data_IF_311052258689
#
_entry.id   IF_311052258689
#
_cell.length_a   1.000
_cell.length_b   1.000
_cell.length_c   1.000
_cell.angle_alpha   90.00
_cell.angle_beta   90.00
_cell.angle_gamma   90.00
#
_symmetry.space_group_name_H-M   'P 1'
#
loop_
_entity.id
_entity.type
_entity.pdbx_description
1 polymer ?
#
# COMPACT_ATOMS: atom_id res chain seq x y z
N UNK A 1 1.86 -58.30 23.52
CA UNK A 1 1.42 -57.64 24.81
C UNK A 1 1.89 -56.22 25.20
N UNK A 2 1.12 -55.44 24.92
CA UNK A 2 1.42 -54.47 25.42
C UNK A 2 -0.23 -53.25 25.43
N UNK A 3 -1.02 -53.02 26.78
CA UNK A 3 -1.85 -52.86 26.57
C UNK A 3 -2.59 -52.01 25.85
N UNK A 4 -4.18 -52.49 25.67
CA UNK A 4 -5.39 -51.70 25.60
C UNK A 4 -5.63 -50.67 26.82
N UNK A 5 -5.51 -49.39 27.00
CA UNK A 5 -6.43 -48.78 27.93
C UNK A 5 -6.41 -47.11 27.85
N UNK A 6 -7.24 -46.37 27.26
CA UNK A 6 -7.37 -45.56 27.89
C UNK A 6 -8.53 -44.62 26.92
N UNK A 7 -9.95 -45.31 26.36
CA UNK A 7 -10.63 -44.80 26.17
C UNK A 7 -11.40 -43.94 26.98
N UNK A 8 -10.94 -42.55 27.49
CA UNK A 8 -12.13 -41.82 27.72
C UNK A 8 -11.35 -40.12 27.28
N UNK A 9 -11.35 -39.43 26.18
CA UNK A 9 -11.21 -38.53 25.37
C UNK A 9 -12.66 -38.03 24.84
N UNK A 10 -13.62 -37.52 25.78
CA UNK A 10 -14.86 -36.81 25.11
C UNK A 10 -14.82 -35.98 24.60
N UNK A 11 -15.40 -35.93 23.71
CA UNK A 11 -14.90 -34.84 22.11
C UNK A 11 -15.93 -33.07 22.96
N UNK A 12 -15.04 -32.60 23.92
CA UNK A 12 -16.04 -31.18 23.85
C UNK A 12 -15.74 -30.24 22.66
N UNK A 13 -17.51 -29.94 22.90
CA UNK A 13 -17.87 -29.29 21.35
C UNK A 13 -17.21 -27.75 21.59
N UNK A 14 -16.61 -27.58 20.21
CA UNK A 14 -15.46 -26.55 19.82
C UNK A 14 -16.64 -25.30 20.38
N UNK A 15 -16.44 -24.87 20.96
CA UNK A 15 -17.25 -23.13 21.94
C UNK A 15 -16.38 -22.66 20.80
N UNK A 16 -15.51 -22.16 20.35
CA UNK A 16 -15.08 -21.24 19.11
C UNK A 16 -15.75 -21.09 17.96
N UNK A 17 -15.99 -22.01 17.23
CA UNK A 17 -16.79 -21.49 16.02
C UNK A 17 -18.21 -21.00 15.95
N UNK A 18 -18.99 -20.99 16.91
CA UNK A 18 -19.94 -20.39 16.98
C UNK A 18 -20.06 -19.46 17.46
N UNK A 19 -18.98 -19.17 18.61
CA UNK A 19 -18.29 -17.56 18.97
C UNK A 19 -18.29 -16.48 18.13
N UNK A 20 -17.39 -17.24 17.28
CA UNK A 20 -16.44 -16.49 15.97
C UNK A 20 -18.07 -16.54 14.92
N UNK A 21 -19.18 -17.41 14.70
CA UNK A 21 -19.85 -17.16 13.38
C UNK A 21 -21.07 -16.45 14.01
N UNK A 22 -21.38 -16.33 15.36
CA UNK A 22 -22.11 -15.39 16.04
C UNK A 22 -21.98 -13.73 16.15
N UNK A 23 -20.16 -13.45 16.34
CA UNK A 23 -19.60 -12.36 16.43
C UNK A 23 -19.37 -11.83 15.08
N UNK A 24 -19.13 -12.73 13.80
CA UNK A 24 -19.18 -12.15 13.10
C UNK A 24 -20.40 -11.86 12.35
N UNK A 25 -21.56 -11.72 13.07
CA UNK A 25 -23.12 -11.39 13.19
C UNK A 25 -23.27 -10.69 13.32
N UNK A 26 -22.32 -10.25 14.42
CA UNK A 26 -22.39 -8.64 16.07
C UNK A 26 -21.87 -7.59 15.20
N UNK A 27 -21.87 -7.04 13.90
CA UNK A 27 -20.69 -6.39 13.01
C UNK A 27 -21.81 -4.81 13.53
N UNK A 28 -23.07 -4.77 13.96
CA UNK A 28 -24.31 -3.95 14.31
C UNK A 28 -23.84 -2.74 15.28
N UNK A 29 -22.50 -3.46 16.21
CA UNK A 29 -21.92 -2.25 17.01
C UNK A 29 -21.70 -0.82 16.80
N UNK A 30 -22.41 -0.35 16.02
CA UNK A 30 -22.08 1.16 15.42
C UNK A 30 -22.18 1.04 13.54
N UNK A 31 -23.33 1.69 13.25
CA UNK A 31 -22.60 2.10 11.83
C UNK A 31 -22.01 3.38 12.50
N UNK A 32 -20.48 3.44 12.31
CA UNK A 32 -19.84 4.63 13.08
C UNK A 32 -19.70 5.13 11.68
N UNK A 33 -20.75 5.78 11.60
CA UNK A 33 -21.37 7.01 10.40
C UNK A 33 -20.50 7.93 10.49
N UNK A 34 -19.40 7.64 9.89
CA UNK A 34 -18.27 9.25 9.72
C UNK A 34 -19.01 10.65 9.36
N UNK A 35 -18.50 11.16 10.82
CA UNK A 35 -19.57 12.54 10.02
C UNK A 35 -19.54 13.13 8.84
N UNK A 36 -20.10 13.23 8.77
CA UNK A 36 -19.64 14.01 6.79
C UNK A 36 -18.84 15.49 7.60
N UNK A 37 -18.96 16.03 8.05
CA UNK A 37 -18.03 16.82 8.66
C UNK A 37 -17.22 16.77 9.77
N UNK A 38 -15.97 16.45 9.43
CA UNK A 38 -14.89 16.12 10.49
C UNK A 38 -15.16 17.02 11.43
N UNK A 39 -13.94 16.11 12.61
CA UNK A 39 -14.66 16.64 14.16
C UNK A 39 -13.76 17.99 14.17
N UNK A 40 -14.37 18.85 15.27
CA UNK A 40 -13.88 20.00 15.74
C UNK A 40 -12.00 19.74 16.92
N UNK A 41 -12.38 18.85 16.84
CA UNK A 41 -10.65 18.17 17.72
C UNK A 41 -10.69 17.19 17.45
N UNK A 42 -9.41 17.16 17.33
CA UNK A 42 -8.53 15.45 17.64
C UNK A 42 -8.92 14.62 18.33
N UNK A 43 -9.78 13.34 17.57
CA UNK A 43 -9.64 11.98 18.37
C UNK A 43 -8.37 11.84 19.48
N UNK A 44 -6.60 11.70 18.54
CA UNK A 44 -6.14 12.04 19.69
C UNK A 44 -5.55 12.43 20.40
N UNK A 45 -5.24 13.69 20.38
CA UNK A 45 -4.31 14.62 20.82
C UNK A 45 -5.36 15.58 21.66
N UNK A 46 -6.90 15.99 21.17
CA UNK A 46 -7.63 16.58 21.42
C UNK A 46 -7.34 18.37 21.34
N UNK A 47 -6.35 18.26 20.28
CA UNK A 47 -6.21 19.90 19.79
C UNK A 47 -7.54 20.45 18.83
N UNK A 48 -7.69 21.52 18.83
CA UNK A 48 -8.50 22.03 17.87
C UNK A 48 -7.76 21.97 16.47
N UNK A 49 -8.85 21.59 15.79
CA UNK A 49 -9.02 21.34 14.30
C UNK A 49 -9.25 22.07 13.23
N UNK A 50 -8.77 23.65 13.14
CA UNK A 50 -8.90 24.36 12.42
C UNK A 50 -8.88 24.27 11.19
N UNK A 51 -10.23 24.75 10.87
CA UNK A 51 -10.99 24.59 9.24
C UNK A 51 -10.42 24.98 8.15
N UNK A 52 -9.50 25.72 8.29
CA UNK A 52 -8.92 26.55 7.05
C UNK A 52 -7.20 26.08 6.90
N UNK A 53 -6.71 25.04 7.24
CA UNK A 53 -5.72 24.72 7.33
C UNK A 53 -5.11 23.72 6.18
N UNK A 54 -4.42 23.70 5.41
CA UNK A 54 -3.93 22.66 3.96
C UNK A 54 -4.04 21.26 4.71
N UNK A 55 -3.54 21.02 5.68
CA UNK A 55 -3.30 19.98 6.26
C UNK A 55 -5.03 19.42 6.71
N UNK A 56 -5.92 20.67 7.00
CA UNK A 56 -7.27 19.62 7.33
C UNK A 56 -8.07 19.94 6.49
N UNK A 57 -7.43 19.71 4.99
CA UNK A 57 -8.21 20.02 4.14
C UNK A 57 -7.85 18.62 3.52
N UNK A 58 -6.69 18.05 3.82
CA UNK A 58 -6.20 16.85 3.79
C UNK A 58 -6.31 15.66 5.01
N UNK A 59 -7.47 16.36 6.15
CA UNK A 59 -7.70 15.56 7.66
C UNK A 59 -6.50 15.36 8.39
N UNK A 60 -5.55 15.46 8.01
CA UNK A 60 -4.22 15.40 9.02
C UNK A 60 -4.15 16.36 10.34
N UNK A 61 -4.05 15.67 11.15
CA UNK A 61 -3.96 16.56 12.81
C UNK A 61 -2.56 17.42 12.27
N UNK A 62 -2.34 18.45 13.00
CA UNK A 62 -0.76 19.39 12.40
C UNK A 62 -0.50 19.12 14.22
N UNK A 63 -0.78 18.91 14.78
CA UNK A 63 -0.37 18.77 16.21
C UNK A 63 0.04 17.27 16.48
N UNK A 64 -0.48 16.10 16.27
CA UNK A 64 -0.17 14.58 16.39
C UNK A 64 0.30 13.91 14.79
N UNK A 65 0.28 14.92 14.06
CA UNK A 65 0.42 14.01 12.77
C UNK A 65 -1.00 12.70 12.57
N UNK A 66 -1.72 12.85 13.27
CA UNK A 66 -2.65 11.23 12.61
C UNK A 66 -3.49 11.84 11.59
N UNK A 67 -3.66 10.83 10.88
CA UNK A 67 -4.31 10.67 9.20
C UNK A 67 -6.06 10.45 9.76
N UNK A 68 -6.87 11.23 9.78
CA UNK A 68 -8.25 10.61 9.83
C UNK A 68 -8.93 10.40 8.85
N UNK A 69 -10.17 9.62 8.38
CA UNK A 69 -10.66 9.03 7.27
C UNK A 69 -10.85 10.27 6.71
N UNK A 70 -10.76 9.83 5.23
CA UNK A 70 -10.83 10.99 4.23
C UNK A 70 -12.01 10.35 3.12
N UNK A 71 -13.38 10.78 2.50
CA UNK A 71 -14.28 10.46 1.61
C UNK A 71 -13.24 9.84 0.62
N UNK A 72 -13.41 9.45 -0.18
CA UNK A 72 -12.93 9.10 -1.84
C UNK A 72 -12.66 10.56 -2.73
N UNK A 73 -13.85 11.43 -3.02
CA UNK A 73 -13.93 12.46 -3.83
C UNK A 73 -13.18 13.28 -3.62
N UNK A 74 -12.87 13.65 -2.01
CA UNK A 74 -11.84 14.74 -1.07
C UNK A 74 -10.45 14.12 -1.58
N UNK A 75 -10.46 12.67 -1.12
CA UNK A 75 -8.89 12.44 -1.65
C UNK A 75 -8.39 11.88 -3.18
N UNK A 76 -9.60 12.30 -3.87
CA UNK A 76 -8.71 12.51 -5.16
C UNK A 76 -8.60 13.76 -5.42
N UNK A 77 -9.31 14.64 -5.12
CA UNK A 77 -9.07 16.05 -5.25
C UNK A 77 -7.57 16.16 -4.57
N UNK A 78 -7.28 15.57 -3.52
CA UNK A 78 -6.01 16.19 -3.22
C UNK A 78 -4.95 15.36 -3.43
N UNK A 79 -5.09 14.75 -4.63
CA UNK A 79 -3.76 13.89 -5.40
C UNK A 79 -3.84 14.13 -6.63
N UNK A 80 -4.77 14.83 -7.84
CA UNK A 80 -4.84 14.85 -9.01
C UNK A 80 -4.83 16.62 -9.57
N UNK A 81 -4.57 17.01 -10.61
CA UNK A 81 -4.60 18.42 -11.17
C UNK A 81 -6.03 18.55 -11.13
N UNK A 82 -6.16 19.91 -10.76
CA UNK A 82 -7.69 20.52 -10.43
C UNK A 82 -8.16 20.77 -11.85
N UNK A 83 -9.33 19.94 -11.61
CA UNK A 83 -10.50 20.11 -12.99
C UNK A 83 -10.11 18.96 -14.11
N UNK A 84 -9.28 17.87 -13.68
CA UNK A 84 -8.51 16.83 -14.63
C UNK A 84 -9.55 15.32 -14.63
N UNK A 85 -10.22 15.33 -13.26
CA UNK A 85 -11.35 14.08 -12.87
C UNK A 85 -12.39 13.92 -14.24
N UNK A 86 -12.23 12.85 -14.59
CA UNK A 86 -13.39 12.19 -14.88
C UNK A 86 -14.07 10.90 -14.54
N UNK A 87 -15.13 10.87 -14.18
CA UNK A 87 -15.44 9.57 -13.47
C UNK A 87 -15.96 8.70 -14.47
N UNK A 88 -15.56 7.55 -14.17
CA UNK A 88 -15.59 6.04 -15.26
C UNK A 88 -16.89 4.74 -14.50
N UNK A 89 -17.05 4.63 -14.90
CA UNK A 89 -18.22 3.55 -14.31
C UNK A 89 -19.11 3.60 -13.53
N UNK A 90 -19.80 5.21 -13.31
CA UNK A 90 -20.42 6.01 -12.32
C UNK A 90 -21.91 4.90 -12.40
N UNK A 91 -22.72 4.71 -12.96
CA UNK A 91 -23.77 3.56 -12.99
C UNK A 91 -23.86 2.48 -12.58
N UNK A 92 -22.35 2.19 -12.24
CA UNK A 92 -22.63 0.52 -11.52
C UNK A 92 -22.85 0.73 -10.47
N UNK A 93 -24.17 -0.14 -10.00
CA UNK A 93 -24.66 0.21 -8.61
C UNK A 93 -24.64 -1.23 -7.61
N UNK A 94 -24.53 -1.04 -6.40
CA UNK A 94 -24.69 -2.43 -5.56
C UNK A 94 -26.26 -2.65 -5.47
N UNK A 95 -26.58 -4.04 -5.94
CA UNK A 95 -27.95 -4.85 -5.51
C UNK A 95 -27.80 -5.99 -4.37
N UNK A 96 -28.58 -6.30 -4.57
CA UNK A 96 -28.82 -7.37 -3.54
C UNK A 96 -29.37 -8.88 -4.07
N UNK A 97 -28.27 -9.63 -4.81
CA UNK A 97 -28.19 -10.83 -5.44
C UNK A 97 -28.39 -11.89 -4.64
N UNK A 98 -28.00 -11.52 -3.39
CA UNK A 98 -28.92 -12.75 -2.51
C UNK A 98 -29.85 -12.89 -2.03
N UNK A 99 -30.64 -11.69 -2.00
CA UNK A 99 -32.21 -11.12 -1.24
C UNK A 99 -31.56 -11.33 0.79
N UNK A 100 -30.00 -11.03 0.78
CA UNK A 100 -29.90 -11.01 2.14
C UNK A 100 -30.46 -9.85 3.62
N UNK A 101 -30.66 -10.93 4.27
CA UNK A 101 -31.46 -10.26 5.31
C UNK A 101 -30.90 -11.11 6.99
N UNK A 102 -30.18 -9.91 7.50
CA UNK A 102 -29.90 -9.66 8.97
C UNK A 102 -30.71 -8.95 9.61
N UNK A 103 -30.19 -8.11 11.19
CA UNK A 103 -31.34 -7.24 11.26
C UNK A 103 -32.36 -6.39 10.41
N UNK A 104 -31.58 -6.06 9.09
CA UNK A 104 -32.50 -4.80 8.80
C UNK A 104 -31.08 -5.31 6.97
N UNK A 105 -32.78 -5.62 6.39
CA UNK A 105 -32.88 -6.52 4.58
C UNK A 105 -31.36 -5.33 3.94
N UNK A 106 -30.29 -6.14 2.96
CA UNK A 106 -29.32 -5.99 2.52
C UNK A 106 -29.83 -4.45 1.80
N UNK A 107 -30.74 -4.63 0.85
CA UNK A 107 -31.34 -3.35 -0.12
C UNK A 107 -31.40 -2.44 0.75
N UNK A 108 -31.97 -2.11 1.72
CA UNK A 108 -32.36 -1.08 2.49
C UNK A 108 -31.22 -0.46 2.87
N UNK A 109 -29.94 -1.11 3.37
CA UNK A 109 -28.90 -0.47 4.24
C UNK A 109 -27.88 -0.03 2.66
N UNK A 110 -27.87 -0.74 1.32
CA UNK A 110 -27.28 0.26 0.49
C UNK A 110 -28.31 1.06 -0.12
N UNK A 111 -29.75 1.08 -0.17
CA UNK A 111 -30.73 2.38 -0.34
C UNK A 111 -29.97 3.60 0.50
N UNK A 112 -30.35 3.34 1.67
CA UNK A 112 -29.64 4.40 2.84
C UNK A 112 -28.33 5.38 2.56
N UNK A 113 -27.49 4.04 2.26
CA UNK A 113 -25.54 3.78 2.37
C UNK A 113 -25.87 5.19 0.41
N UNK A 114 -26.50 4.71 -0.77
CA UNK A 114 -25.68 5.81 -1.44
C UNK A 114 -26.89 6.50 -1.49
N UNK A 115 -28.23 6.97 -0.74
CA UNK A 115 -28.54 8.21 -0.69
C UNK A 115 -27.44 8.93 0.08
N UNK A 116 -26.98 8.45 0.97
CA UNK A 116 -26.09 9.27 2.31
C UNK A 116 -24.87 10.07 1.31
N UNK A 117 -23.98 9.22 0.77
CA UNK A 117 -22.82 9.20 0.23
C UNK A 117 -22.53 9.66 -1.24
N UNK A 118 -24.16 10.16 -1.91
CA UNK A 118 -24.48 10.35 -2.95
C UNK A 118 -23.30 9.13 -4.24
N UNK A 119 -23.24 8.01 -4.06
CA UNK A 119 -22.29 6.77 -4.92
C UNK A 119 -22.81 5.88 -4.83
N UNK A 120 -22.39 5.34 -5.93
CA UNK A 120 -23.42 3.99 -6.15
C UNK A 120 -22.85 2.61 -5.49
N UNK A 121 -21.25 2.55 -4.74
CA UNK A 121 -20.83 1.78 -4.46
C UNK A 121 -19.82 2.35 -3.49
N UNK A 122 -18.59 1.61 -3.12
CA UNK A 122 -17.64 2.30 -1.73
C UNK A 122 -16.48 2.15 -2.89
N UNK A 123 -16.56 2.89 -3.85
CA UNK A 123 -15.44 3.04 -4.92
C UNK A 123 -15.74 4.32 -5.56
N UNK A 124 -14.44 5.04 -6.05
CA UNK A 124 -14.98 5.99 -7.34
C UNK A 124 -13.87 6.02 -8.22
N UNK A 125 -13.75 5.33 -9.33
CA UNK A 125 -13.23 5.16 -10.27
C UNK A 125 -12.77 6.16 -11.36
N UNK A 126 -11.88 6.80 -12.28
CA UNK A 126 -11.54 7.37 -12.95
C UNK A 126 -10.77 7.85 -13.80
N UNK A 127 -10.28 8.65 -14.79
CA UNK A 127 -9.06 9.06 -15.62
C UNK A 127 -8.40 10.32 -14.92
N UNK A 128 -7.29 10.62 -14.34
CA UNK A 128 -7.27 11.51 -13.93
C UNK A 128 -5.70 12.72 -14.66
N UNK A 129 -5.52 13.24 -14.11
CA UNK A 129 -3.83 14.06 -14.48
C UNK A 129 -3.09 14.32 -13.35
N UNK A 130 -1.91 14.02 -12.78
CA UNK A 130 -1.05 14.00 -11.72
C UNK A 130 0.56 14.71 -12.38
N UNK A 131 0.52 16.09 -11.98
CA UNK A 131 1.49 16.72 -12.61
C UNK A 131 1.30 17.01 -14.46
N UNK A 132 0.36 16.82 -14.89
CA UNK A 132 0.49 16.73 -16.23
C UNK A 132 0.24 15.44 -17.08
N UNK A 133 0.78 14.37 -16.02
CA UNK A 133 0.66 12.91 -16.57
C UNK A 133 -0.38 12.22 -16.44
N UNK A 134 -1.06 11.42 -17.74
CA UNK A 134 -2.19 10.97 -17.29
C UNK A 134 -2.13 9.21 -16.52
N UNK A 135 -3.20 9.81 -15.74
CA UNK A 135 -3.32 8.63 -15.32
C UNK A 135 -4.98 7.64 -15.01
N UNK A 136 -5.33 6.66 -14.66
CA UNK A 136 -6.20 6.20 -14.43
C UNK A 136 -6.31 5.58 -12.31
N UNK A 137 -7.16 6.27 -11.66
CA UNK A 137 -7.62 6.44 -10.24
C UNK A 137 -9.20 5.08 -9.25
N UNK A 138 -8.36 4.50 -8.49
CA UNK A 138 -9.26 3.88 -8.28
C UNK A 138 -9.16 4.20 -6.61
N UNK A 139 -10.36 4.46 -6.13
CA UNK A 139 -10.26 5.22 -4.88
C UNK A 139 -11.56 4.74 -3.55
N UNK A 140 -11.44 3.63 -2.86
CA UNK A 140 -12.13 3.21 -1.80
C UNK A 140 -12.62 3.84 -0.92
N UNK A 141 -14.22 4.08 -0.51
CA UNK A 141 -14.68 5.15 0.51
C UNK A 141 -14.93 4.27 1.59
N UNK A 142 -14.00 3.96 2.69
CA UNK A 142 -14.64 3.45 3.89
C UNK A 142 -15.93 3.66 4.79
N UNK A 143 -16.60 5.19 4.20
CA UNK A 143 -17.55 5.60 4.91
C UNK A 143 -18.69 5.09 4.14
N UNK A 144 -18.53 4.03 3.06
CA UNK A 144 -19.62 3.26 2.23
C UNK A 144 -19.66 1.91 2.78
N UNK A 145 -20.23 1.26 3.62
CA UNK A 145 -20.68 -0.15 4.37
C UNK A 145 -18.55 -0.67 4.69
N UNK A 146 -18.13 0.40 5.40
CA UNK A 146 -16.29 0.21 6.08
C UNK A 146 -15.90 -0.31 4.74
N UNK A 147 -15.72 0.72 3.29
CA UNK A 147 -15.16 0.14 1.89
C UNK A 147 -15.64 -1.45 1.53
N UNK A 148 -16.28 -2.18 2.03
CA UNK A 148 -16.21 -3.88 2.04
C UNK A 148 -16.07 -3.92 0.16
N UNK A 149 -15.49 -4.75 -0.02
CA UNK A 149 -15.19 -5.25 -1.53
C UNK A 149 -16.20 -5.98 -1.93
N UNK A 150 -17.55 -5.86 -2.56
CA UNK A 150 -18.10 -6.51 -3.03
C UNK A 150 -18.59 -6.47 -4.68
N UNK A 151 -19.42 -7.16 -5.65
CA UNK A 151 -19.50 -7.30 -6.86
C UNK A 151 -18.72 -5.87 -7.39
N UNK A 152 -19.77 -5.04 -6.97
CA UNK A 152 -19.33 -3.55 -7.76
C UNK A 152 -17.96 -3.15 -7.41
N UNK A 153 -17.43 -3.04 -6.42
CA UNK A 153 -15.94 -2.51 -6.06
C UNK A 153 -15.33 -3.24 -7.07
N UNK A 154 -15.11 -4.78 -6.86
CA UNK A 154 -14.83 -5.53 -7.66
C UNK A 154 -14.56 -5.57 -9.37
N UNK A 155 -15.54 -5.25 -9.81
CA UNK A 155 -16.18 -5.23 -11.39
C UNK A 155 -15.11 -3.65 -12.00
N UNK A 156 -15.62 -2.83 -10.58
CA UNK A 156 -14.48 -1.05 -11.36
C UNK A 156 -13.51 -1.15 -10.86
N UNK A 157 -12.48 -1.95 -9.90
CA UNK A 157 -11.25 -2.42 -10.11
C UNK A 157 -10.74 -3.13 -10.92
N UNK A 158 -11.01 -4.38 -11.42
CA UNK A 158 -11.18 -5.16 -12.71
C UNK A 158 -11.11 -4.02 -14.12
N UNK A 159 -12.37 -3.25 -14.32
CA UNK A 159 -12.56 -2.41 -15.30
C UNK A 159 -11.44 -1.36 -15.24
N UNK A 160 -11.02 -0.82 -14.23
CA UNK A 160 -9.90 0.24 -13.96
C UNK A 160 -8.60 -0.29 -14.61
N UNK A 161 -8.20 -1.33 -14.00
CA UNK A 161 -6.84 -1.92 -14.55
C UNK A 161 -7.18 -2.36 -16.09
N UNK A 162 -8.12 -3.04 -16.58
CA UNK A 162 -8.65 -2.77 -17.75
C UNK A 162 -8.47 -1.94 -19.27
N UNK A 163 -9.26 -0.55 -18.26
CA UNK A 163 -8.58 0.55 -18.97
C UNK A 163 -7.26 1.37 -18.85
N UNK A 164 -6.72 0.85 -17.91
CA UNK A 164 -5.41 1.29 -17.57
C UNK A 164 -4.12 0.72 -18.90
N UNK A 165 -4.37 -0.26 -18.84
CA UNK A 165 -4.16 -1.06 -20.07
C UNK A 165 -4.46 -0.77 -21.31
N UNK A 166 -5.94 -0.56 -21.84
CA UNK A 166 -6.33 -0.37 -23.09
C UNK A 166 -5.74 1.33 -23.35
N UNK A 167 -5.83 2.28 -22.25
CA UNK A 167 -5.20 3.55 -22.58
C UNK A 167 -3.63 3.84 -21.68
N UNK A 168 -3.10 2.92 -22.14
CA UNK A 168 -1.67 2.63 -21.74
C UNK A 168 -0.71 3.36 -20.71
N UNK A 169 -1.73 3.72 -19.52
CA UNK A 169 -1.66 4.76 -18.61
C UNK A 169 -1.58 4.22 -17.08
N UNK A 170 -0.61 4.74 -15.95
CA UNK A 170 -0.34 4.12 -14.71
C UNK A 170 -2.05 4.05 -14.05
N UNK A 171 -1.68 2.46 -13.19
CA UNK A 171 -3.20 2.44 -12.33
C UNK A 171 -2.19 3.59 -11.00
N UNK A 172 -3.27 3.97 -9.95
CA UNK A 172 -3.59 4.00 -8.49
C UNK A 172 -4.57 3.82 -7.82
N UNK A 173 -4.16 2.63 -7.10
CA UNK A 173 -5.32 2.72 -6.09
C UNK A 173 -5.04 3.38 -5.06
N UNK A 174 -6.35 3.57 -4.35
CA UNK A 174 -6.03 4.11 -2.64
C UNK A 174 -7.23 3.55 -2.07
N UNK A 175 -6.57 2.42 -1.07
CA UNK A 175 -7.09 1.12 -0.50
C UNK A 175 -7.68 1.70 0.92
N UNK A 176 -9.06 1.70 1.29
CA UNK A 176 -9.67 1.62 2.85
C UNK A 176 -10.68 0.60 2.97
N UNK A 177 -10.57 -0.35 3.42
CA UNK A 177 -11.31 -1.35 3.51
C UNK A 177 -11.10 -2.32 4.86
N UNK A 178 -12.55 -2.48 5.05
CA UNK A 178 -12.69 -3.74 6.11
C UNK A 178 -12.53 -5.40 5.81
N UNK A 179 -12.73 -5.59 4.60
CA UNK A 179 -12.41 -6.49 3.64
C UNK A 179 -13.26 -6.98 2.44
N UNK A 180 -14.00 -8.16 2.62
CA UNK A 180 -14.96 -8.82 1.77
C UNK A 180 -16.25 -8.67 1.71
N UNK A 181 -17.43 -8.04 1.13
CA UNK A 181 -18.40 -7.56 2.18
C UNK A 181 -19.57 -8.96 2.00
N UNK A 182 -19.82 -9.26 3.18
CA UNK A 182 -20.39 -10.68 3.56
C UNK A 182 -21.74 -10.94 2.95
N UNK A 183 -22.67 -9.68 2.66
CA UNK A 183 -23.79 -9.60 2.33
C UNK A 183 -23.96 -10.24 0.97
N UNK A 184 -22.87 -10.08 0.02
CA UNK A 184 -22.63 -10.33 -1.25
C UNK A 184 -22.28 -12.15 -0.89
N UNK A 185 -21.55 -12.36 0.20
CA UNK A 185 -21.22 -13.89 0.00
C UNK A 185 -19.75 -14.58 -0.89
N UNK A 186 -20.35 -15.46 -1.36
CA UNK A 186 -18.91 -16.52 -2.76
C UNK A 186 -18.97 -15.15 -3.53
N UNK A 187 -19.97 -14.02 -4.20
CA UNK A 187 -19.54 -13.01 -5.22
C UNK A 187 -18.72 -11.93 -4.80
N UNK A 188 -19.00 -11.52 -3.44
CA UNK A 188 -17.50 -11.03 -2.93
C UNK A 188 -16.38 -11.48 -2.58
N UNK A 189 -16.09 -12.42 -2.93
CA UNK A 189 -15.65 -13.46 -2.40
C UNK A 189 -14.39 -13.67 -3.95
N UNK A 190 -15.22 -13.85 -4.72
CA UNK A 190 -14.40 -14.09 -5.98
C UNK A 190 -14.04 -12.92 -6.66
N UNK A 191 -14.65 -11.87 -6.21
CA UNK A 191 -13.90 -10.66 -6.90
C UNK A 191 -12.04 -10.36 -6.39
N UNK A 192 -11.67 -11.29 -5.66
CA UNK A 192 -10.26 -10.77 -5.39
C UNK A 192 -9.89 -11.75 -6.47
N UNK A 193 -9.76 -12.76 -6.78
CA UNK A 193 -9.77 -13.61 -8.26
C UNK A 193 -9.71 -12.69 -9.62
N UNK A 194 -10.83 -12.04 -9.81
CA UNK A 194 -11.17 -10.98 -10.79
C UNK A 194 -10.35 -10.04 -10.86
N UNK A 195 -10.11 -9.31 -9.72
CA UNK A 195 -9.00 -8.00 -9.70
C UNK A 195 -7.70 -8.71 -9.35
N UNK A 196 -7.41 -9.52 -8.83
CA UNK A 196 -5.77 -10.33 -9.15
C UNK A 196 -5.65 -10.60 -10.61
N UNK A 197 -6.65 -11.73 -11.33
CA UNK A 197 -5.97 -11.48 -12.75
C UNK A 197 -6.01 -10.02 -13.48
N UNK A 198 -6.92 -9.64 -13.47
CA UNK A 198 -6.86 -7.92 -14.06
C UNK A 198 -5.64 -6.85 -13.71
N UNK A 199 -5.48 -7.49 -12.31
CA UNK A 199 -4.10 -6.62 -11.98
C UNK A 199 -2.61 -7.45 -12.69
N UNK A 200 -2.90 -8.81 -12.85
CA UNK A 200 -1.61 -9.55 -13.48
C UNK A 200 -1.72 -9.44 -15.16
N UNK A 201 -2.81 -8.99 -15.65
CA UNK A 201 -2.84 -8.36 -16.93
C UNK A 201 -2.04 -7.60 -17.20
N UNK A 202 -2.62 -6.63 -16.41
CA UNK A 202 -1.83 -4.95 -15.80
C UNK A 202 -0.07 -5.03 -16.16
N UNK A 203 0.46 -5.64 -15.11
CA UNK A 203 1.86 -5.97 -14.92
C UNK A 203 2.11 -6.66 -15.94
N UNK A 204 1.84 -7.57 -17.37
CA UNK A 204 2.37 -7.55 -18.27
C UNK A 204 2.80 -6.75 -19.15
N UNK A 205 2.27 -6.13 -19.31
CA UNK A 205 2.55 -4.47 -19.79
C UNK A 205 3.41 -3.70 -19.60
N UNK A 206 4.22 -3.89 -18.62
CA UNK A 206 5.56 -3.19 -17.45
C UNK A 206 4.73 -1.60 -17.27
N UNK A 207 3.32 -1.64 -17.51
CA UNK A 207 2.53 -0.15 -17.15
C UNK A 207 2.73 -0.47 -15.74
N UNK A 208 3.00 0.88 -14.66
CA UNK A 208 2.93 0.65 -13.20
C UNK A 208 1.73 1.03 -12.43
N UNK A 209 1.88 -0.11 -11.71
CA UNK A 209 0.67 0.13 -10.91
C UNK A 209 1.18 0.09 -9.09
N UNK A 210 0.24 1.63 -8.91
CA UNK A 210 0.72 2.14 -7.71
C UNK A 210 -0.07 1.79 -6.54
N UNK A 211 -0.36 1.26 -4.99
CA UNK A 211 -1.04 0.98 -4.19
C UNK A 211 -0.49 1.28 -3.05
N UNK A 212 -1.89 2.18 -2.65
CA UNK A 212 -1.71 3.27 -1.46
C UNK A 212 -2.39 2.73 -0.49
N UNK A 213 -1.95 2.14 0.44
CA UNK A 213 -2.84 1.72 1.64
C UNK A 213 -3.02 2.22 2.79
N UNK A 214 -4.12 2.63 3.55
CA UNK A 214 -4.78 3.56 4.17
C UNK A 214 -5.50 2.81 5.12
N UNK A 215 -5.28 3.68 6.33
CA UNK A 215 -6.18 3.24 7.69
C UNK A 215 -7.89 3.02 7.02
N UNK A 216 -8.78 1.99 7.79
CA UNK A 216 -7.94 0.16 7.68
C UNK A 216 -7.62 -0.14 6.05
N UNK A 217 -6.95 -1.33 5.99
CA UNK A 217 -6.46 -2.29 4.56
C UNK A 217 -6.73 -3.32 4.93
N UNK A 218 -8.08 -4.44 5.39
CA UNK A 218 -7.69 -6.27 6.25
C UNK A 218 -8.51 -6.70 5.20
N UNK A 219 -8.36 -8.30 5.29
CA UNK A 219 -9.34 -8.91 4.72
C UNK A 219 -8.67 -9.22 3.36
N UNK A 220 -9.50 -9.68 2.60
CA UNK A 220 -9.53 -10.04 1.20
C UNK A 220 -9.05 -8.98 0.49
N UNK A 221 -9.72 -7.56 0.84
CA UNK A 221 -8.64 -6.99 -0.20
C UNK A 221 -7.33 -6.31 0.22
N UNK A 222 -6.66 -6.27 0.94
CA UNK A 222 -5.33 -6.84 1.06
C UNK A 222 -5.14 -7.87 0.64
N UNK A 223 -5.55 -9.21 0.73
CA UNK A 223 -5.05 -10.67 0.25
C UNK A 223 -4.90 -10.92 -1.60
N UNK A 224 -5.73 -9.59 -2.00
CA UNK A 224 -5.77 -9.31 -3.57
C UNK A 224 -5.14 -8.08 -3.72
N UNK A 225 -5.86 -7.05 -4.43
CA UNK A 225 -5.32 -6.29 -5.45
C UNK A 225 -4.47 -5.08 -4.66
N UNK A 226 -4.91 -5.05 -3.55
CA UNK A 226 -3.71 -3.59 -2.69
C UNK A 226 -3.00 -4.32 -3.04
N UNK A 227 -2.10 -5.78 -2.66
CA UNK A 227 -0.72 -5.76 -2.01
C UNK A 227 -0.22 -6.76 -3.53
N UNK A 228 -0.77 -6.46 -4.70
CA UNK A 228 -0.15 -6.74 -5.59
C UNK A 228 0.49 -5.36 -6.89
N UNK A 229 0.42 -4.24 -5.85
CA UNK A 229 1.38 -3.15 -6.45
C UNK A 229 2.88 -3.36 -7.32
N UNK A 230 3.16 -2.93 -8.05
CA UNK A 230 4.96 -2.65 -8.47
C UNK A 230 5.16 -2.09 -7.40
N UNK A 231 4.82 -0.70 -6.80
CA UNK A 231 5.36 0.11 -5.64
C UNK A 231 3.98 0.03 -4.65
N UNK A 232 3.90 -0.01 -3.20
CA UNK A 232 3.26 -0.50 -2.43
C UNK A 232 3.49 0.85 -1.28
N UNK A 233 2.67 2.19 -1.34
CA UNK A 233 3.13 2.95 -0.41
C UNK A 233 1.76 2.81 0.64
N UNK A 234 2.05 2.93 2.15
CA UNK A 234 1.67 2.87 3.16
C UNK A 234 1.22 4.38 3.24
N UNK A 235 0.24 5.07 4.48
CA UNK A 235 0.22 6.33 5.37
C UNK A 235 0.46 5.58 7.10
N UNK A 236 1.38 6.43 7.41
CA UNK A 236 1.60 6.12 8.59
C UNK A 236 0.89 5.95 9.46
N UNK A 237 1.14 4.38 10.26
CA UNK A 237 0.15 4.02 11.45
C UNK A 237 -1.00 4.05 11.06
N UNK A 238 -1.30 3.26 9.83
CA UNK A 238 -2.59 2.59 8.82
C UNK A 238 -2.29 1.30 9.51
N UNK A 239 -3.88 0.36 9.78
CA UNK A 239 -4.16 -0.79 10.21
C UNK A 239 -3.94 -1.60 8.61
N UNK A 240 -3.04 -1.87 8.65
CA UNK A 240 -3.35 -3.21 7.49
C UNK A 240 -2.42 -4.63 7.73
N UNK A 241 -3.46 -5.56 7.24
CA UNK A 241 -3.51 -6.81 7.30
C UNK A 241 -4.70 -7.62 7.48
N UNK A 242 -3.85 -9.25 6.70
CA UNK A 242 -5.13 -9.99 6.27
C UNK A 242 -6.49 -10.24 7.11
N UNK A 243 -6.11 -10.44 8.73
CA UNK A 243 -6.76 -10.39 9.78
C UNK A 243 -6.63 -9.40 10.74
N UNK A 244 -7.67 -8.78 11.55
CA UNK A 244 -7.65 -7.42 11.96
C UNK A 244 -7.23 -8.14 13.71
N UNK A 245 -6.33 -7.23 14.34
CA UNK A 245 -5.39 -7.60 15.28
C UNK A 245 -6.56 -8.20 16.45
N UNK A 246 -7.62 -7.64 16.72
CA UNK A 246 -8.99 -8.38 17.22
C UNK A 246 -8.61 -9.80 17.39
N UNK A 247 -9.09 -10.02 16.02
CA UNK A 247 -9.57 -11.31 15.50
C UNK A 247 -8.29 -12.50 15.57
N UNK A 248 -7.15 -12.02 15.43
CA UNK A 248 -5.72 -12.50 15.68
C UNK A 248 -5.70 -12.94 17.27
N UNK A 249 -5.92 -12.21 18.10
CA UNK A 249 -5.84 -11.93 19.85
C UNK A 249 -7.11 -13.03 20.35
N UNK A 250 -8.22 -13.37 19.24
CA UNK A 250 -9.00 -14.23 19.70
C UNK A 250 -8.90 -15.29 19.73
N UNK A 251 -7.94 -15.78 18.87
CA UNK A 251 -7.92 -17.01 18.04
C UNK A 251 -6.47 -17.45 18.73
N UNK A 252 -5.32 -16.43 19.12
CA UNK A 252 -4.69 -17.04 19.85
C UNK A 252 -4.24 -17.08 21.17
N UNK A 253 -5.34 -16.41 21.94
CA UNK A 253 -5.83 -16.31 23.25
C UNK A 253 -4.56 -15.34 23.70
N UNK A 254 -3.88 -14.42 23.30
CA UNK A 254 -3.53 -13.42 23.78
C UNK A 254 -2.80 -12.28 22.72
N UNK A 255 -3.04 -10.97 23.85
CA UNK A 255 -2.91 -10.01 23.00
C UNK A 255 -1.83 -9.49 22.13
N UNK A 256 -1.82 -9.00 20.82
CA UNK A 256 -0.79 -8.68 19.78
C UNK A 256 0.56 -7.61 20.23
N UNK A 257 1.32 -7.76 19.77
CA UNK A 257 2.63 -6.77 20.13
C UNK A 257 1.74 -5.50 19.63
N UNK A 258 2.51 -4.45 20.53
CA UNK A 258 2.19 -3.13 20.28
C UNK A 258 2.52 -2.58 18.78
N UNK A 259 1.70 -1.83 17.85
CA UNK A 259 2.26 -1.66 16.83
C UNK A 259 2.40 -2.80 15.64
N UNK A 260 1.82 -3.97 15.72
CA UNK A 260 1.50 -5.19 15.20
C UNK A 260 0.54 -5.01 14.15
N UNK A 261 0.28 -5.12 13.05
CA UNK A 261 -0.48 -4.64 11.90
C UNK A 261 -0.82 -3.28 11.39
N UNK A 262 0.36 -1.97 11.82
CA UNK A 262 0.31 -0.96 11.64
C UNK A 262 1.27 -1.11 10.16
N UNK A 263 1.85 0.58 9.63
CA UNK A 263 2.47 0.34 8.17
C UNK A 263 3.54 0.55 8.80
N UNK A 264 4.36 0.78 9.65
CA UNK A 264 5.45 0.72 10.32
C UNK A 264 6.27 -1.02 10.87
N UNK A 265 5.42 -1.78 10.81
CA UNK A 265 5.58 -3.15 11.23
C UNK A 265 5.35 -3.77 9.79
N UNK A 266 4.95 -3.33 8.74
CA UNK A 266 5.08 -4.26 7.33
C UNK A 266 6.15 -3.46 6.60
N UNK A 267 6.48 -2.21 7.20
CA UNK A 267 7.81 -1.99 6.21
C UNK A 267 8.92 -2.75 6.75
N UNK A 268 9.31 -3.26 8.16
CA UNK A 268 9.49 -4.14 9.01
C UNK A 268 9.65 -4.84 8.46
N UNK A 269 8.95 -5.76 7.64
CA UNK A 269 8.11 -7.38 7.40
C UNK A 269 8.27 -7.15 5.78
N UNK A 270 9.27 -5.98 5.39
CA UNK A 270 8.91 -6.23 3.77
C UNK A 270 7.95 -6.07 3.05
N UNK A 271 6.30 -6.06 3.54
CA UNK A 271 5.29 -5.86 2.61
C UNK A 271 5.14 -4.54 1.96
N UNK A 272 5.63 -3.59 2.16
CA UNK A 272 5.37 -2.13 1.46
C UNK A 272 6.78 -1.28 1.47
N UNK A 273 7.01 -0.83 0.06
CA UNK A 273 8.13 -0.10 0.33
C UNK A 273 8.48 1.05 0.67
N UNK A 274 7.30 2.15 1.08
CA UNK A 274 7.61 3.47 1.60
C UNK A 274 6.38 3.74 2.62
N UNK A 275 6.67 4.51 3.80
CA UNK A 275 5.77 5.02 4.31
C UNK A 275 5.43 6.31 4.07
N UNK A 276 4.53 7.01 3.55
CA UNK A 276 4.42 8.33 3.15
C UNK A 276 3.22 9.06 3.37
N UNK A 277 2.91 10.34 4.17
CA UNK A 277 2.43 10.99 4.80
C UNK A 277 1.92 11.61 3.75
N UNK A 278 0.51 12.12 3.59
CA UNK A 278 -0.80 12.45 3.10
C UNK A 278 -0.68 13.57 2.55
N UNK A 279 0.22 14.69 3.03
CA UNK A 279 0.42 15.83 2.08
C UNK A 279 1.93 15.86 1.70
N UNK A 280 2.77 14.81 1.49
CA UNK A 280 3.67 14.33 0.66
C UNK A 280 3.64 13.23 -0.69
N UNK A 281 2.11 12.63 0.04
CA UNK A 281 1.79 11.67 -1.22
C UNK A 281 1.91 11.95 -2.64
N UNK A 282 1.36 13.27 -3.06
CA UNK A 282 1.14 13.78 -4.24
C UNK A 282 2.51 13.49 -4.72
N UNK A 283 3.52 14.22 -4.27
CA UNK A 283 4.95 14.53 -4.87
C UNK A 283 5.53 13.56 -4.73
N UNK A 284 5.61 12.38 -3.84
CA UNK A 284 5.90 11.27 -4.28
C UNK A 284 5.75 10.18 -5.09
N UNK A 285 4.17 10.14 -5.70
CA UNK A 285 3.46 9.58 -6.44
C UNK A 285 4.01 10.13 -8.18
N UNK A 286 4.23 12.06 -7.65
CA UNK A 286 4.96 12.35 -9.30
C UNK A 286 5.52 11.99 -9.42
N UNK A 287 6.78 12.33 -8.30
CA UNK A 287 8.21 11.83 -8.54
C UNK A 287 8.11 10.27 -9.42
N UNK A 288 7.48 8.89 -9.06
CA UNK A 288 7.65 7.52 -9.63
C UNK A 288 6.82 7.59 -10.88
N UNK A 289 5.59 8.79 -10.90
CA UNK A 289 5.11 8.59 -12.27
C UNK A 289 6.49 9.49 -13.21
N UNK A 290 6.98 10.62 -12.94
CA UNK A 290 7.66 11.29 -14.03
C UNK A 290 8.80 9.99 -13.98
N UNK A 291 10.00 9.50 -13.22
CA UNK A 291 10.88 8.73 -13.27
C UNK A 291 10.41 7.74 -14.52
N UNK A 292 9.27 7.15 -14.24
CA UNK A 292 8.62 5.92 -15.07
C UNK A 292 8.13 6.63 -16.65
N UNK A 293 7.75 7.63 -16.76
CA UNK A 293 7.26 8.28 -17.90
C UNK A 293 8.82 8.98 -19.00
N UNK A 294 9.56 9.34 -18.33
CA UNK A 294 10.91 9.40 -18.81
C UNK A 294 11.86 8.04 -19.23
N UNK A 295 11.51 6.85 -18.58
CA UNK A 295 11.84 5.70 -18.67
C UNK A 295 11.38 4.97 -20.41
N UNK A 296 10.30 5.19 -20.20
CA UNK A 296 9.31 4.61 -21.75
C UNK A 296 9.19 5.36 -22.67
N UNK A 297 10.23 6.19 -22.58
CA UNK A 297 10.89 7.34 -23.70
C UNK A 297 12.13 6.37 -24.31
N UNK A 298 12.83 5.62 -23.51
CA UNK A 298 13.84 5.80 -23.66
C UNK A 298 13.77 4.26 -24.50
N UNK A 299 15.37 4.48 -25.44
CA UNK A 299 15.70 3.52 -26.58
C UNK A 299 16.43 2.35 -25.94
N UNK A 300 16.06 0.94 -25.22
CA UNK A 300 16.28 0.36 -24.94
C UNK A 300 18.10 0.04 -25.83
N UNK A 301 17.66 -0.30 -27.18
CA UNK A 301 19.18 -0.67 -28.10
C UNK A 301 19.84 0.22 -27.47
N UNK A 302 19.44 1.67 -27.94
CA UNK A 302 20.82 3.16 -27.72
C UNK A 302 21.28 2.81 -26.48
N UNK A 303 20.84 2.90 -25.48
CA UNK A 303 21.66 2.36 -23.84
C UNK A 303 22.65 1.74 -23.94
N UNK A 304 22.30 0.26 -25.02
CA UNK A 304 22.73 -0.89 -24.86
C UNK A 304 24.21 -0.60 -25.77
N UNK A 305 24.37 0.02 -26.49
CA UNK A 305 25.30 -0.10 -27.56
C UNK A 305 25.82 1.42 -27.28
N UNK A 306 25.63 2.16 -26.20
CA UNK A 306 26.41 2.65 -26.04
C UNK A 306 28.16 2.58 -25.80
N UNK A 307 29.13 3.16 -25.94
CA UNK A 307 30.43 2.91 -25.73
C UNK A 307 31.08 3.03 -24.49
N UNK A 308 31.69 1.52 -24.40
CA UNK A 308 31.91 1.51 -22.52
C UNK A 308 32.75 2.66 -22.31
N UNK A 309 32.14 3.01 -20.96
CA UNK A 309 32.75 4.37 -20.38
C UNK A 309 34.43 4.00 -20.59
N UNK A 310 35.13 5.34 -21.11
CA UNK A 310 36.81 4.87 -20.75
C UNK A 310 37.05 6.18 -19.85
N UNK A 311 37.89 5.67 -19.00
CA UNK A 311 38.80 6.51 -17.85
C UNK A 311 39.10 7.87 -18.47
N UNK A 312 38.76 8.86 -17.85
CA UNK A 312 39.21 10.36 -18.29
C UNK A 312 41.08 9.88 -18.50
N UNK A 313 41.65 10.55 -19.91
CA UNK A 313 42.79 10.15 -19.91
C UNK A 313 43.95 10.86 -19.09
N UNK A 314 43.66 11.43 -18.28
CA UNK A 314 44.21 12.89 -17.44
C UNK A 314 44.30 11.94 -15.45
N UNK A 315 43.48 10.76 -15.64
CA UNK A 315 43.60 10.37 -13.97
C UNK A 315 44.56 9.40 -14.17
N UNK A 316 45.56 10.68 -13.48
CA UNK A 316 46.93 9.57 -12.22
C UNK A 316 46.29 8.75 -11.02
N UNK A 317 45.95 7.34 -11.62
CA UNK A 317 45.79 6.81 -10.38
C UNK A 317 47.14 6.63 -9.73
N UNK A 318 46.87 6.20 -8.30
CA UNK A 318 48.36 6.01 -6.98
C UNK A 318 48.45 3.97 -7.29
N UNK A 319 49.67 4.08 -6.75
CA UNK A 319 50.56 2.89 -7.38
C UNK A 319 49.13 1.66 -6.91
N UNK A 320 49.18 0.44 -7.61
CA UNK A 320 48.09 -0.39 -6.81
C UNK A 320 47.98 -0.96 -5.42
N UNK A 321 49.13 -1.36 -4.82
CA UNK A 321 48.64 -1.23 -3.29
C UNK A 321 48.28 0.11 -2.65
N UNK A 322 48.71 1.01 -2.73
CA UNK A 322 48.16 2.54 -2.60
C UNK A 322 46.53 2.45 -2.56
N UNK A 323 45.78 2.33 -3.51
CA UNK A 323 44.53 2.34 -4.17
C UNK A 323 43.90 0.97 -3.68
N UNK A 324 44.72 -0.22 -3.70
CA UNK A 324 44.26 -0.98 -2.30
C UNK A 324 43.99 -1.17 -1.31
N UNK A 325 45.18 -0.35 -0.34
CA UNK A 325 44.99 0.27 0.84
C UNK A 325 44.01 1.25 1.09
N UNK A 326 43.31 2.54 0.55
CA UNK A 326 42.53 3.01 0.43
C UNK A 326 40.98 2.11 0.22
N UNK A 327 40.87 1.61 -0.96
CA UNK A 327 39.29 0.88 -0.84
C UNK A 327 39.55 0.24 0.33
N UNK A 328 39.67 -0.64 1.17
CA UNK A 328 39.68 -1.77 1.83
C UNK A 328 39.74 -0.73 2.97
N UNK A 329 39.93 0.25 3.40
CA UNK A 329 39.90 1.42 4.46
C UNK A 329 38.57 1.45 5.14
N UNK A 330 38.65 1.77 6.36
CA UNK A 330 37.69 2.09 6.98
C UNK A 330 37.01 3.39 6.68
N UNK A 331 37.15 4.31 5.67
CA UNK A 331 36.81 5.80 5.34
C UNK A 331 36.35 5.53 4.24
N UNK A 332 35.93 4.39 3.57
CA UNK A 332 35.92 4.13 2.39
C UNK A 332 34.12 4.38 1.73
N UNK A 333 33.92 5.03 0.53
CA UNK A 333 32.69 5.38 1.26
C UNK A 333 31.56 4.39 1.24
N UNK A 334 30.64 4.52 1.40
CA UNK A 334 29.63 3.37 1.42
C UNK A 334 28.67 3.66 0.25
N UNK A 335 27.61 2.64 -0.36
CA UNK A 335 26.75 2.23 -1.33
C UNK A 335 25.88 3.65 -1.16
N UNK A 336 25.55 3.70 0.07
CA UNK A 336 24.32 5.09 0.70
C UNK A 336 24.94 6.44 0.44
N UNK A 337 26.46 6.42 0.15
CA UNK A 337 27.37 7.83 0.00
C UNK A 337 27.59 8.23 -0.90
N UNK A 338 27.45 6.97 -1.93
CA UNK A 338 27.38 7.29 -3.56
C UNK A 338 26.22 8.26 -3.76
N UNK A 339 25.32 7.00 -3.42
CA UNK A 339 24.24 7.41 -3.68
C UNK A 339 23.64 8.68 -3.54
N UNK A 340 23.51 9.29 -2.21
CA UNK A 340 23.56 10.73 -2.01
C UNK A 340 24.10 11.46 -2.39
N UNK A 341 25.58 11.46 -3.24
CA UNK A 341 25.91 12.19 -4.04
C UNK A 341 26.23 12.22 -5.44
N UNK A 342 25.52 11.10 -6.28
CA UNK A 342 25.42 10.50 -7.78
C UNK A 342 24.17 11.04 -7.87
N UNK A 343 22.78 10.56 -7.44
CA UNK A 343 21.74 10.36 -7.68
C UNK A 343 20.82 11.52 -6.95
N UNK A 344 19.69 12.02 -8.25
CA UNK A 344 18.43 13.08 -7.83
C UNK A 344 17.44 12.03 -7.56
N UNK A 345 16.51 12.88 -6.94
CA UNK A 345 15.00 12.25 -6.94
C UNK A 345 14.92 10.55 -6.01
N UNK A 346 15.83 10.49 -5.37
CA UNK A 346 15.63 8.91 -5.08
C UNK A 346 14.86 8.83 -4.09
N UNK A 347 13.77 7.67 -4.63
CA UNK A 347 12.82 6.74 -3.83
C UNK A 347 13.38 5.22 -3.42
N UNK A 348 13.57 4.84 -2.49
CA UNK A 348 14.32 4.03 -1.71
C UNK A 348 13.04 2.90 -2.09
N UNK A 349 13.09 1.69 -2.41
CA UNK A 349 11.96 0.89 -2.56
C UNK A 349 12.43 -0.59 -1.20
N UNK A 350 11.73 -0.29 -0.57
CA UNK A 350 11.96 -1.28 0.70
C UNK A 350 11.45 -3.31 0.25
N UNK A 351 11.66 -3.98 1.27
CA UNK A 351 10.89 -5.30 1.02
C UNK A 351 10.95 -6.49 0.09
N UNK A 352 11.19 -7.34 0.52
CA UNK A 352 10.99 -9.10 -0.73
C UNK A 352 9.65 -9.46 -0.73
N UNK A 353 9.00 -8.45 0.31
CA UNK A 353 6.74 -8.83 0.02
C UNK A 353 7.03 -10.46 0.41
N UNK A 354 7.67 -11.51 1.15
CA UNK A 354 8.41 -12.36 1.85
C UNK A 354 8.32 -12.41 3.42
N UNK A 355 9.46 -11.63 3.87
CA UNK A 355 9.94 -11.68 4.73
C UNK A 355 10.62 -10.58 5.91
N UNK A 356 11.07 -9.91 4.94
CA UNK A 356 11.75 -8.25 5.68
C UNK A 356 12.13 -7.73 4.66
N UNK A 357 12.94 -6.69 5.12
CA UNK A 357 14.12 -5.24 4.39
C UNK A 357 15.30 -6.10 4.88
N UNK A 358 16.20 -6.28 3.70
CA UNK A 358 17.64 -6.23 4.19
C UNK A 358 18.53 -4.92 4.29
N UNK A 359 18.64 -4.57 5.58
CA UNK A 359 19.46 -3.39 5.13
C UNK A 359 20.97 -3.38 4.78
N UNK A 360 21.21 -4.48 3.75
CA UNK A 360 22.56 -4.54 3.28
C UNK A 360 22.68 -4.20 1.60
N UNK A 361 20.97 -4.09 1.27
CA UNK A 361 20.72 -3.85 -0.20
C UNK A 361 20.11 -2.56 -0.31
N UNK A 362 20.67 -1.56 -0.53
CA UNK A 362 19.96 -0.21 -0.77
C UNK A 362 19.35 -0.47 -2.78
N UNK A 363 18.24 -0.64 -2.37
CA UNK A 363 17.46 -0.49 -3.78
C UNK A 363 16.39 1.43 -4.15
N UNK A 364 16.60 1.36 -5.58
CA UNK A 364 15.59 2.80 -5.40
C UNK A 364 15.58 2.92 -6.87
N UNK A 365 14.58 3.76 -6.96
CA UNK A 365 14.50 4.53 -8.77
C UNK A 365 14.69 5.71 -8.09
N UNK A 366 15.36 6.79 -9.21
CA UNK A 366 16.03 7.42 -9.12
C UNK A 366 16.63 8.02 -10.46
N UNK A 367 17.45 9.38 -10.49
CA UNK A 367 18.20 10.02 -11.64
C UNK A 367 19.29 9.89 -11.93
N UNK A 368 20.37 9.76 -12.42
CA UNK A 368 21.59 10.13 -12.57
C UNK A 368 21.78 11.26 -13.89
N UNK A 369 21.80 12.28 -14.12
CA UNK A 369 22.18 13.46 -15.23
C UNK A 369 21.15 13.25 -15.93
N UNK A 370 19.84 13.52 -14.88
CA UNK A 370 18.28 13.63 -15.80
C UNK A 370 18.00 12.36 -15.95
N UNK A 371 18.63 11.36 -16.45
CA UNK A 371 18.67 9.92 -17.15
C UNK A 371 17.96 8.90 -15.72
N UNK A 372 16.63 8.62 -16.35
CA UNK A 372 15.99 7.46 -15.01
C UNK A 372 16.67 6.01 -14.54
N UNK A 373 16.50 6.13 -13.73
CA UNK A 373 17.60 4.56 -13.19
C UNK A 373 16.95 4.09 -11.93
N UNK A 374 16.94 2.90 -12.22
CA UNK A 374 17.34 1.98 -11.27
C UNK A 374 18.53 1.59 -10.20
N UNK A 375 18.81 2.51 -9.31
CA UNK A 375 20.08 1.92 -7.74
C UNK A 375 19.98 0.46 -7.51
N UNK A 376 21.36 0.05 -7.49
CA UNK A 376 20.79 -1.71 -6.44
C UNK A 376 22.54 -1.11 -6.07
N UNK A 377 22.70 -0.77 -4.80
CA UNK A 377 24.20 -0.90 -3.84
C UNK A 377 24.06 -2.06 -2.86
N UNK A 378 25.48 -2.59 -3.28
CA UNK A 378 25.70 -3.49 -1.76
C UNK A 378 26.34 -2.71 -0.47
N UNK A 379 25.31 -2.29 0.62
CA UNK A 379 25.91 -1.43 1.00
C UNK A 379 26.19 -2.43 2.60
N UNK A 380 27.82 -2.10 3.25
CA UNK A 380 28.30 -3.31 4.19
C UNK A 380 28.17 -2.70 5.57
N UNK A 381 27.51 -1.04 5.24
CA UNK A 381 27.20 -0.12 6.83
C UNK A 381 28.50 0.64 6.70
N UNK A 382 28.42 1.93 7.84
CA UNK A 382 30.24 2.46 8.73
C UNK A 382 30.21 1.10 9.17
N UNK A 383 31.36 0.79 9.69
CA UNK A 383 31.42 0.17 11.11
C UNK A 383 31.26 0.93 12.07
N UNK A 384 30.32 1.20 12.59
CA UNK A 384 29.18 1.53 14.18
C UNK A 384 28.84 0.29 15.07
N UNK A 385 29.99 -0.92 15.26
CA UNK A 385 29.54 -1.55 16.18
C UNK A 385 30.39 -1.55 16.87
N UNK A 386 29.74 -0.99 18.34
CA UNK A 386 30.04 -1.34 20.06
C UNK A 386 30.96 -2.22 19.38
N UNK A 387 32.43 -2.48 20.18
CA UNK A 387 33.34 -3.44 20.11
C UNK A 387 32.84 -4.97 20.66
N UNK A 388 31.28 -5.44 21.23
CA UNK A 388 30.91 -6.31 21.64
C UNK A 388 29.51 -6.70 20.46
N UNK A 389 29.16 -6.27 19.43
CA UNK A 389 28.56 -7.08 18.02
C UNK A 389 28.99 -7.58 17.18
N UNK A 390 28.66 -9.20 16.60
CA UNK A 390 29.11 -9.62 16.27
C UNK A 390 29.76 -9.57 14.87
N UNK A 391 31.00 -10.15 14.23
CA UNK A 391 30.65 -9.45 13.29
C UNK A 391 30.04 -9.25 12.09
N UNK A 392 30.15 -8.09 11.21
CA UNK A 392 29.69 -7.94 9.82
C UNK A 392 28.12 -8.58 9.64
N UNK A 393 27.26 -7.64 9.01
CA UNK A 393 26.05 -7.90 8.07
C UNK A 393 26.80 -8.87 6.90
N UNK A 394 27.27 -9.79 6.98
CA UNK A 394 27.37 -10.79 6.02
C UNK A 394 26.17 -10.87 4.67
N UNK A 395 25.90 -10.69 3.48
CA UNK A 395 24.93 -11.13 3.23
C UNK A 395 24.51 -12.66 3.36
N UNK A 396 23.05 -13.33 3.98
CA UNK A 396 23.19 -14.21 4.12
C UNK A 396 23.48 -15.06 2.84
N UNK A 397 24.51 -15.61 2.86
CA UNK A 397 24.87 -17.21 1.53
C UNK A 397 26.34 -17.10 1.62
N UNK A 398 27.22 -16.39 2.62
CA UNK A 398 28.51 -16.88 2.21
C UNK A 398 29.13 -17.69 4.05
#
# INVERSE_FOLDING_TARGET
MVDASDSDRRRAPVKGITNLLSWMGDRDRGDATIPATPPAHCPRCNAMLPASTRMWRMRVCPSCNLHLRLPARDRIATLIDDGSFQETAEEHASTDPLEFHDDRPYAARLKHQQASHHQNDAIVTGSAKIGGIRITIAVLDFTFMGGSMGLVVGEKIAAAAEEAVAAERPLITIVASGGARMQEGMFALWQMARTGAAIKKLRATGIPYISVLTDPTTGGVFASFASLGDIILAEPEALIGFAGPRVVEAVIGAPMPEGSHNAEYLLQHGHIDAIVSRPALRNTVLRILSIWSDASKLDDQAVRTQAPWQADPETSLPDPWTLTTEVRGSERPSSHAYIQRIVTDFLPLAGDRAAGDDPSVIAGICRISEMPVMVIGLDRGFDRFPDDAPLRPRPQGF
#
